data_IF_819346575993
#
_entry.id   IF_819346575993
#
_cell.length_a   1.000
_cell.length_b   1.000
_cell.length_c   1.000
_cell.angle_alpha   90.00
_cell.angle_beta   90.00
_cell.angle_gamma   90.00
#
_symmetry.space_group_name_H-M   'P 1'
#
loop_
_entity.id
_entity.type
_entity.pdbx_description
1 polymer ?
#
# COMPACT_ATOMS: atom_id res chain seq x y z
N UNK A 1 1.53 -4.44 40.54
CA UNK A 1 0.81 -4.49 39.63
C UNK A 1 0.96 -3.01 38.21
N UNK A 2 0.57 -2.66 38.87
CA UNK A 2 0.06 -1.06 38.60
C UNK A 2 1.34 -0.62 37.68
N UNK A 3 2.58 -1.00 38.45
CA UNK A 3 3.99 -0.14 38.32
C UNK A 3 4.50 -0.45 37.07
N UNK A 4 4.33 -1.35 36.76
CA UNK A 4 5.26 -2.34 35.78
C UNK A 4 4.57 -2.17 34.20
N UNK A 5 2.89 -1.90 34.48
CA UNK A 5 2.11 -1.44 33.30
C UNK A 5 2.77 0.16 32.55
N UNK A 6 2.97 1.18 33.46
CA UNK A 6 3.82 2.20 33.45
C UNK A 6 5.29 2.46 33.06
N UNK A 7 5.87 1.25 33.52
CA UNK A 7 7.18 1.28 32.60
C UNK A 7 7.33 0.47 31.45
N UNK A 8 6.21 -0.78 31.01
CA UNK A 8 5.79 -1.01 29.43
C UNK A 8 5.42 0.09 28.74
N UNK A 9 4.44 0.87 29.32
CA UNK A 9 3.97 2.03 28.79
C UNK A 9 4.52 2.85 27.78
N UNK A 10 5.95 3.37 28.96
CA UNK A 10 6.92 4.12 29.12
C UNK A 10 7.78 3.56 27.92
N UNK A 11 8.25 2.33 27.91
CA UNK A 11 9.13 2.10 26.72
C UNK A 11 8.32 1.22 25.00
N UNK A 12 7.39 1.68 25.47
CA UNK A 12 6.25 1.37 23.83
C UNK A 12 6.07 2.88 23.11
N UNK A 13 6.67 4.56 23.43
CA UNK A 13 6.21 5.29 23.37
C UNK A 13 6.78 5.74 22.06
N UNK A 14 7.74 5.38 21.54
CA UNK A 14 8.47 5.85 20.40
C UNK A 14 8.59 4.60 19.23
N UNK A 15 7.56 4.66 18.36
CA UNK A 15 7.51 3.36 17.00
C UNK A 15 7.75 4.81 16.04
N UNK A 16 8.64 5.35 15.64
CA UNK A 16 8.64 5.96 14.44
C UNK A 16 8.04 5.27 13.19
N UNK A 17 7.11 6.03 13.14
CA UNK A 17 6.42 5.47 11.56
C UNK A 17 7.11 6.70 10.51
N UNK A 18 7.58 5.75 9.79
CA UNK A 18 8.76 6.56 8.40
C UNK A 18 7.67 6.38 7.77
N UNK A 19 7.34 7.36 7.07
CA UNK A 19 6.37 7.46 6.00
C UNK A 19 7.30 8.19 4.70
N UNK A 20 6.62 7.34 3.60
CA UNK A 20 7.17 7.42 2.04
C UNK A 20 7.67 8.96 2.28
N UNK A 21 8.85 9.68 1.67
CA UNK A 21 8.78 10.93 1.20
C UNK A 21 9.04 10.65 -0.21
N UNK A 22 8.13 11.55 -1.28
CA UNK A 22 7.94 11.37 -2.46
C UNK A 22 8.74 13.15 -3.35
N UNK A 23 9.33 12.98 -3.94
CA UNK A 23 9.67 14.53 -4.78
C UNK A 23 8.76 15.05 -5.36
N UNK A 24 9.01 16.21 -5.36
CA UNK A 24 8.27 17.18 -6.24
C UNK A 24 7.36 16.21 -7.34
N UNK A 25 6.30 16.92 -7.70
CA UNK A 25 5.43 16.45 -8.06
C UNK A 25 4.90 14.67 -8.71
N UNK A 26 5.12 14.09 -7.53
CA UNK A 26 4.52 13.15 -7.58
C UNK A 26 3.67 12.56 -7.07
N UNK A 27 2.98 11.62 -7.46
CA UNK A 27 0.79 11.68 -6.96
C UNK A 27 1.18 9.88 -6.68
N UNK A 28 0.71 9.22 -5.45
CA UNK A 28 0.68 7.85 -4.99
C UNK A 28 -0.54 7.58 -5.47
N UNK A 29 -0.78 6.51 -5.88
CA UNK A 29 -2.43 6.11 -5.97
C UNK A 29 -2.43 4.61 -5.61
N UNK A 30 -3.21 3.92 -4.66
CA UNK A 30 -3.01 2.93 -4.14
C UNK A 30 -3.67 1.96 -5.59
N UNK A 31 -2.57 0.62 -6.09
CA UNK A 31 -3.00 -0.18 -7.20
C UNK A 31 -3.42 -1.19 -6.28
N UNK A 32 -4.58 -2.09 -5.91
CA UNK A 32 -4.88 -3.19 -5.95
C UNK A 32 -5.25 -3.13 -4.02
N UNK A 33 -5.24 -4.16 -3.23
CA UNK A 33 -5.66 -4.51 -1.86
C UNK A 33 -4.59 -4.90 -1.00
N UNK A 34 -4.43 -5.37 0.08
CA UNK A 34 -3.42 -6.24 0.71
C UNK A 34 -2.96 -7.16 -0.15
N UNK A 35 -1.45 -7.62 -0.50
CA UNK A 35 -1.48 -8.75 -0.84
C UNK A 35 -0.33 -9.25 -0.01
N UNK A 36 -0.34 -10.84 0.45
CA UNK A 36 0.53 -11.59 1.21
C UNK A 36 1.67 -11.75 0.53
N UNK A 37 2.46 -11.12 1.34
CA UNK A 37 4.00 -11.96 0.52
C UNK A 37 4.36 -11.92 -0.85
N UNK A 38 4.54 -11.06 -1.41
CA UNK A 38 4.52 -10.67 -2.91
C UNK A 38 6.07 -10.98 -2.84
N UNK A 39 6.37 -11.53 -4.09
CA UNK A 39 7.41 -11.87 -4.91
C UNK A 39 7.95 -10.70 -6.05
N UNK A 40 7.55 -10.90 -6.77
CA UNK A 40 7.41 -10.73 -8.08
C UNK A 40 6.06 -9.72 -8.86
N UNK A 41 6.50 -8.68 -9.68
CA UNK A 41 4.68 -8.14 -10.21
C UNK A 41 5.83 -8.40 -11.95
N UNK A 42 5.01 -8.29 -12.42
CA UNK A 42 4.93 -7.90 -14.43
C UNK A 42 3.89 -6.97 -14.62
N UNK A 43 3.92 -6.01 -15.83
CA UNK A 43 2.78 -5.47 -16.25
C UNK A 43 2.89 -6.28 -17.49
N UNK A 44 1.50 -6.40 -17.80
CA UNK A 44 1.08 -7.20 -18.94
C UNK A 44 0.99 -6.01 -19.99
N UNK A 45 0.22 -6.76 -21.34
CA UNK A 45 0.56 -6.25 -22.87
C UNK A 45 -0.80 -5.51 -22.54
N UNK A 46 -1.91 -6.19 -22.37
CA UNK A 46 -3.09 -5.62 -21.73
C UNK A 46 -3.57 -4.80 -20.79
N UNK A 47 -2.60 -4.25 -20.31
CA UNK A 47 -3.12 -3.70 -19.01
C UNK A 47 -3.71 -4.00 -17.65
N UNK A 48 -3.10 -5.52 -17.52
CA UNK A 48 -3.11 -6.11 -16.05
C UNK A 48 -1.77 -6.15 -15.43
N UNK A 49 -1.88 -6.27 -13.82
CA UNK A 49 -0.72 -6.21 -13.48
C UNK A 49 -0.65 -7.88 -12.86
N UNK A 50 0.13 -8.66 -13.03
CA UNK A 50 0.34 -10.07 -12.34
C UNK A 50 1.28 -9.93 -11.22
N UNK A 51 1.40 -10.14 -10.14
CA UNK A 51 1.83 -10.85 -8.79
C UNK A 51 2.32 -12.01 -8.25
N UNK A 52 2.82 -12.46 -8.04
CA UNK A 52 3.06 -13.84 -7.62
C UNK A 52 3.31 -13.65 -5.95
N UNK A 53 2.55 -14.33 -5.20
CA UNK A 53 3.08 -14.53 -3.54
C UNK A 53 3.80 -15.90 -3.66
N UNK A 54 4.76 -15.50 -2.55
CA UNK A 54 5.49 -16.53 -1.73
C UNK A 54 4.82 -17.83 -1.76
N UNK A 55 3.50 -18.11 -1.49
CA UNK A 55 2.72 -19.49 -1.19
C UNK A 55 2.17 -19.77 -2.91
N UNK A 56 2.97 -19.29 -4.13
CA UNK A 56 3.10 -19.92 -5.41
C UNK A 56 1.52 -19.46 -6.13
N UNK A 57 0.81 -18.74 -5.14
CA UNK A 57 -0.23 -17.84 -5.86
C UNK A 57 -0.35 -16.47 -7.11
N UNK A 58 -0.55 -16.82 -8.07
CA UNK A 58 -0.79 -16.08 -8.94
C UNK A 58 -2.12 -15.17 -9.00
N UNK A 59 -1.38 -13.57 -8.71
CA UNK A 59 -2.85 -12.94 -8.61
C UNK A 59 -2.81 -12.04 -10.05
N UNK A 60 -4.30 -11.52 -10.28
CA UNK A 60 -4.45 -10.83 -11.33
C UNK A 60 -4.88 -9.46 -11.23
N UNK A 61 -4.26 -7.91 -11.08
CA UNK A 61 -4.46 -7.12 -10.85
C UNK A 61 -5.45 -6.11 -12.12
N UNK A 62 -6.48 -5.63 -11.76
CA UNK A 62 -7.03 -4.81 -13.12
C UNK A 62 -6.85 -3.54 -12.75
N UNK A 63 -6.28 -3.08 -13.79
CA UNK A 63 -6.47 -0.85 -13.72
C UNK A 63 -7.70 -0.60 -13.60
N UNK A 64 -8.21 0.12 -13.03
CA UNK A 64 -9.48 0.70 -12.71
C UNK A 64 -9.12 2.27 -12.76
N UNK A 65 -9.63 3.01 -13.74
CA UNK A 65 -9.14 4.11 -13.91
C UNK A 65 -9.97 5.47 -12.66
N UNK A 66 -9.18 5.42 -12.02
CA UNK A 66 -9.39 6.25 -10.90
C UNK A 66 -11.05 7.42 -11.14
N UNK A 67 -11.91 7.01 -10.88
CA UNK A 67 -13.02 8.05 -11.58
C UNK A 67 -13.20 9.72 -10.67
N UNK A 68 -12.63 9.70 -9.96
CA UNK A 68 -11.92 10.13 -8.78
C UNK A 68 -11.81 12.45 -9.88
N UNK A 69 -11.11 12.01 -11.05
CA UNK A 69 -10.93 13.25 -11.69
C UNK A 69 -12.05 13.17 -12.98
N UNK A 70 -12.92 12.60 -12.89
CA UNK A 70 -14.16 12.51 -13.99
C UNK A 70 -15.14 13.73 -13.61
N UNK A 71 -15.09 13.85 -12.18
CA UNK A 71 -16.35 14.50 -11.08
C UNK A 71 -15.52 16.25 -10.93
N UNK A 72 -14.08 16.72 -11.63
CA UNK A 72 -13.92 17.77 -11.16
C UNK A 72 -13.75 18.60 -12.32
N UNK A 73 -13.95 18.24 -13.38
CA UNK A 73 -14.23 19.07 -14.80
C UNK A 73 -16.05 18.89 -15.25
N UNK A 74 -16.85 19.24 -14.25
CA UNK A 74 -18.20 18.94 -14.31
C UNK A 74 -18.64 20.35 -13.22
N UNK A 75 -18.19 21.26 -12.71
CA UNK A 75 -18.59 22.21 -11.90
C UNK A 75 -18.09 23.87 -13.16
#
# INVERSE_FOLDING_TARGET
MKLLIVWMASLCFVFELWAQTFPSNFTREQVGGTIANPTVMAFAPDGRIFVAQQSGALLVIKMVRSSRLLLLHSQ
#
